data_IF_590232552623
#
_entry.id   IF_590232552623
#
_cell.length_a   1.000
_cell.length_b   1.000
_cell.length_c   1.000
_cell.angle_alpha   90.00
_cell.angle_beta   90.00
_cell.angle_gamma   90.00
#
_symmetry.space_group_name_H-M   'P 1'
#
loop_
_entity.id
_entity.type
_entity.pdbx_description
1 polymer ?
#
# COMPACT_ATOMS: atom_id res chain seq x y z
N UNK A 1 10.03 -11.01 -17.72
CA UNK A 1 9.42 -11.48 -16.09
C UNK A 1 8.28 -11.44 -15.89
N UNK A 2 7.11 -12.52 -16.51
CA UNK A 2 5.89 -12.67 -16.41
C UNK A 2 4.98 -12.96 -15.66
N UNK A 3 5.31 -11.70 -14.53
CA UNK A 3 4.76 -12.08 -13.37
C UNK A 3 2.77 -12.17 -13.35
N UNK A 4 2.73 -13.03 -14.37
CA UNK A 4 1.15 -13.77 -14.42
C UNK A 4 0.01 -13.05 -12.93
N UNK A 5 -0.51 -12.12 -12.93
CA UNK A 5 -1.20 -11.70 -11.75
C UNK A 5 -1.48 -12.58 -11.28
N UNK A 6 -1.03 -13.14 -10.02
CA UNK A 6 -1.62 -14.10 -9.00
C UNK A 6 -2.74 -13.25 -7.99
N UNK A 7 -4.15 -13.82 -8.72
CA UNK A 7 -5.54 -12.95 -7.28
C UNK A 7 -5.72 -14.74 -6.70
N UNK A 8 -5.21 -14.68 -5.73
CA UNK A 8 -5.36 -15.72 -4.53
C UNK A 8 -7.74 -15.92 -4.74
N UNK A 9 -7.64 -17.23 -5.46
CA UNK A 9 -9.14 -16.96 -5.99
C UNK A 9 -9.73 -17.07 -4.44
N UNK A 10 -11.00 -16.64 -4.28
CA UNK A 10 -11.47 -16.35 -3.14
C UNK A 10 -12.47 -17.87 -3.61
N UNK A 11 -11.96 -18.59 -2.45
CA UNK A 11 -13.00 -19.87 -2.56
C UNK A 11 -13.54 -20.13 -1.09
N UNK A 12 -14.84 -20.77 -1.37
CA UNK A 12 -15.69 -20.79 -0.42
C UNK A 12 -15.41 -22.10 0.98
N UNK A 13 -15.10 -21.74 1.72
CA UNK A 13 -14.58 -23.02 2.88
C UNK A 13 -15.34 -24.11 2.51
N UNK A 14 -14.29 -24.43 2.38
CA UNK A 14 -14.75 -25.89 1.95
C UNK A 14 -15.01 -26.85 3.09
N UNK A 15 -16.21 -27.61 3.49
CA UNK A 15 -16.35 -28.75 4.82
C UNK A 15 -15.27 -29.64 4.84
N UNK A 16 -15.04 -29.54 5.89
CA UNK A 16 -14.03 -30.14 6.69
C UNK A 16 -14.22 -31.70 6.93
N UNK A 17 -14.30 -32.67 5.87
CA UNK A 17 -14.62 -34.07 6.38
C UNK A 17 -12.93 -34.63 7.02
N UNK A 18 -13.19 -34.94 8.31
CA UNK A 18 -12.33 -35.35 8.92
C UNK A 18 -11.87 -36.35 8.69
N UNK A 19 -11.35 -37.13 7.31
CA UNK A 19 -10.60 -38.54 7.17
C UNK A 19 -9.19 -37.81 7.37
N UNK A 20 -8.41 -38.51 8.71
CA UNK A 20 -6.82 -38.39 8.25
C UNK A 20 -6.88 -39.95 8.21
N UNK A 21 -7.11 -40.55 7.47
CA UNK A 21 -6.67 -41.78 7.03
C UNK A 21 -5.55 -41.79 6.92
N UNK A 22 -3.83 -42.20 6.62
CA UNK A 22 -3.51 -42.78 5.60
C UNK A 22 -3.31 -43.30 4.55
N UNK A 23 -3.48 -42.54 3.55
CA UNK A 23 -3.89 -43.46 2.20
C UNK A 23 -3.07 -43.51 1.34
N UNK A 24 -2.68 -45.18 2.03
CA UNK A 24 -1.39 -45.72 1.33
C UNK A 24 -1.85 -45.51 -0.18
N UNK A 25 -0.66 -45.96 -1.49
CA UNK A 25 -0.83 -45.30 -2.59
C UNK A 25 -1.62 -46.97 -2.71
N UNK A 26 -2.25 -46.30 -3.64
CA UNK A 26 -3.49 -48.13 -3.99
C UNK A 26 -2.86 -48.44 -5.39
N UNK A 27 -1.61 -47.79 -5.90
CA UNK A 27 -0.90 -47.89 -7.08
C UNK A 27 0.24 -47.19 -6.73
N UNK A 28 0.99 -48.07 -8.05
CA UNK A 28 2.32 -46.47 -8.35
C UNK A 28 2.00 -45.58 -9.08
N UNK A 29 1.09 -45.71 -9.72
CA UNK A 29 0.49 -43.97 -10.61
C UNK A 29 -0.18 -43.50 -9.33
N UNK A 30 -0.80 -44.04 -8.56
CA UNK A 30 -1.64 -43.01 -7.72
C UNK A 30 -0.12 -42.50 -6.59
N UNK A 31 0.70 -43.28 -6.30
CA UNK A 31 1.98 -42.60 -5.71
C UNK A 31 3.17 -41.43 -6.37
N UNK A 32 2.95 -41.27 -7.54
CA UNK A 32 3.35 -40.47 -8.62
C UNK A 32 2.42 -39.47 -8.58
N UNK A 33 1.02 -39.67 -8.82
CA UNK A 33 -0.10 -38.29 -8.69
C UNK A 33 0.02 -37.67 -7.66
N UNK A 34 0.36 -38.32 -6.48
CA UNK A 34 -0.06 -37.42 -4.92
C UNK A 34 1.55 -36.78 -4.40
N UNK A 35 2.49 -37.42 -5.35
CA UNK A 35 3.77 -36.66 -5.16
C UNK A 35 3.72 -35.09 -6.04
N UNK A 36 3.19 -35.41 -7.25
CA UNK A 36 3.21 -34.30 -7.58
C UNK A 36 1.84 -33.17 -7.25
N UNK A 37 0.61 -33.69 -6.58
CA UNK A 37 -0.09 -33.06 -5.86
C UNK A 37 0.65 -32.21 -4.83
N UNK A 38 1.28 -32.99 -3.96
CA UNK A 38 2.29 -32.50 -3.12
C UNK A 38 2.87 -31.60 -3.63
N UNK A 39 3.67 -31.73 -4.55
CA UNK A 39 4.74 -30.36 -5.47
C UNK A 39 3.60 -29.09 -5.63
N UNK A 40 2.41 -29.41 -6.31
CA UNK A 40 1.49 -28.30 -6.66
C UNK A 40 0.74 -27.72 -5.59
N UNK A 41 0.43 -28.47 -4.44
CA UNK A 41 0.35 -27.61 -3.36
C UNK A 41 1.05 -26.38 -2.61
N UNK A 42 2.26 -27.31 -2.92
CA UNK A 42 3.50 -26.70 -2.37
C UNK A 42 3.65 -24.96 -2.93
N UNK A 43 3.74 -25.40 -4.15
CA UNK A 43 4.05 -24.56 -4.79
C UNK A 43 2.67 -23.44 -5.31
N UNK A 44 1.48 -24.06 -4.85
CA UNK A 44 0.17 -23.07 -4.57
C UNK A 44 0.53 -22.12 -3.29
N UNK A 45 0.78 -22.92 -2.39
CA UNK A 45 1.16 -22.10 -1.24
C UNK A 45 2.05 -21.04 -0.98
N UNK A 46 3.11 -21.76 -1.52
CA UNK A 46 4.58 -20.73 -1.97
C UNK A 46 4.03 -19.04 -2.56
N UNK A 47 3.78 -19.41 -3.77
CA UNK A 47 3.02 -18.60 -4.36
C UNK A 47 2.05 -17.49 -3.65
N UNK A 48 0.71 -17.95 -3.23
CA UNK A 48 0.27 -17.36 -2.12
C UNK A 48 0.94 -16.69 -1.03
N UNK A 49 1.70 -17.24 -0.45
CA UNK A 49 3.13 -16.18 1.08
C UNK A 49 3.79 -14.77 -0.02
N UNK A 50 4.13 -15.59 -1.34
CA UNK A 50 4.81 -14.32 -2.29
C UNK A 50 4.32 -12.96 -2.31
N UNK A 51 2.77 -13.43 -2.59
CA UNK A 51 1.76 -12.45 -3.05
C UNK A 51 1.72 -11.94 -2.04
N UNK A 52 1.19 -12.60 -0.97
CA UNK A 52 1.03 -11.55 0.62
C UNK A 52 1.97 -10.66 1.08
N UNK A 53 3.36 -11.30 1.02
CA UNK A 53 4.64 -10.75 1.30
C UNK A 53 4.75 -9.18 0.48
N UNK A 54 3.99 -9.38 -1.07
CA UNK A 54 4.48 -8.21 -1.82
C UNK A 54 3.53 -7.14 -1.89
N UNK A 55 1.69 -7.52 -1.34
CA UNK A 55 0.90 -7.10 -1.38
C UNK A 55 1.42 -6.12 0.34
N UNK A 56 1.95 -6.70 1.37
CA UNK A 56 1.97 -6.23 2.42
C UNK A 56 3.06 -4.92 2.64
N UNK A 57 4.69 -5.40 1.65
CA UNK A 57 5.52 -4.98 1.29
C UNK A 57 4.93 -3.36 0.37
N UNK A 58 3.86 -3.29 -0.28
CA UNK A 58 3.69 -2.27 -1.13
C UNK A 58 2.77 -1.45 -0.32
N UNK A 59 1.84 -2.02 0.60
CA UNK A 59 0.47 -1.08 1.95
C UNK A 59 2.09 -0.51 2.57
N UNK A 60 2.95 -0.87 3.12
CA UNK A 60 4.09 -0.28 3.72
C UNK A 60 5.13 1.23 2.80
N UNK A 61 4.89 0.69 1.99
CA UNK A 61 5.89 1.99 0.87
C UNK A 61 4.87 3.27 0.76
N UNK A 62 3.90 2.45 0.23
CA UNK A 62 2.80 3.19 0.41
C UNK A 62 2.25 4.46 1.39
N UNK A 63 2.25 3.74 2.53
CA UNK A 63 2.19 4.50 4.02
C UNK A 63 3.06 5.19 4.56
N UNK A 64 4.40 4.73 3.83
CA UNK A 64 5.76 5.70 4.03
C UNK A 64 5.93 6.98 3.32
N UNK A 65 5.38 6.75 1.83
CA UNK A 65 5.04 8.09 0.58
C UNK A 65 3.88 8.69 1.18
N UNK A 66 2.89 8.70 2.04
CA UNK A 66 2.00 9.44 2.44
C UNK A 66 2.16 10.04 3.82
N UNK A 67 2.93 9.61 4.54
CA UNK A 67 3.49 10.51 5.57
C UNK A 67 4.68 11.24 5.29
N UNK A 68 5.29 11.43 4.32
CA UNK A 68 6.42 11.92 3.86
C UNK A 68 5.65 13.32 3.26
N UNK A 69 4.35 12.84 2.88
CA UNK A 69 3.50 13.93 2.09
C UNK A 69 3.13 14.87 2.67
N UNK A 70 2.30 14.09 3.81
CA UNK A 70 1.47 15.03 4.83
C UNK A 70 2.22 15.75 5.49
N UNK A 71 3.57 15.32 5.90
CA UNK A 71 4.99 15.95 7.04
C UNK A 71 5.03 17.33 5.51
N UNK A 72 5.29 17.21 4.47
CA UNK A 72 5.60 18.34 3.52
C UNK A 72 4.61 18.80 3.56
N UNK A 73 3.44 18.85 3.39
CA UNK A 73 2.15 19.60 3.79
C UNK A 73 2.13 20.31 4.39
N UNK A 74 2.25 20.09 5.89
CA UNK A 74 2.28 20.66 6.81
C UNK A 74 2.94 21.71 7.14
N UNK A 75 4.70 21.56 6.30
CA UNK A 75 5.65 22.36 6.61
C UNK A 75 5.18 23.52 6.00
N UNK A 76 4.91 22.74 4.70
CA UNK A 76 4.49 24.27 3.64
C UNK A 76 3.52 25.30 4.08
N UNK A 77 2.02 24.50 5.03
CA UNK A 77 1.41 25.44 5.54
C UNK A 77 1.79 26.19 6.05
N UNK A 78 2.75 25.86 7.38
CA UNK A 78 3.21 26.67 8.22
C UNK A 78 4.15 27.60 7.82
N UNK A 79 4.60 27.71 6.95
CA UNK A 79 5.81 28.39 6.26
C UNK A 79 4.98 29.22 5.49
N UNK A 80 3.51 28.89 5.11
CA UNK A 80 2.93 30.25 4.63
C UNK A 80 2.09 31.06 5.56
N UNK A 81 2.12 30.49 6.61
CA UNK A 81 0.98 31.33 7.53
C UNK A 81 2.25 32.02 8.50
N UNK A 82 3.45 31.76 8.39
CA UNK A 82 4.49 32.64 8.51
C UNK A 82 5.10 33.54 7.49
N UNK A 83 4.72 33.44 6.64
CA UNK A 83 5.16 34.44 5.65
C UNK A 83 3.81 35.34 5.74
N UNK A 84 2.45 34.86 5.58
CA UNK A 84 1.36 35.84 5.52
C UNK A 84 1.29 36.92 6.99
N UNK A 85 2.11 35.92 8.15
CA UNK A 85 2.33 36.54 9.42
C UNK A 85 2.80 37.41 9.46
N UNK A 86 4.24 37.86 8.51
CA UNK A 86 5.24 38.67 8.09
C UNK A 86 4.63 40.05 7.38
N UNK A 87 4.17 39.57 6.51
CA UNK A 87 3.74 40.74 5.67
C UNK A 87 2.66 41.40 6.02
N UNK A 88 1.61 40.86 7.36
CA UNK A 88 0.81 41.59 7.97
C UNK A 88 1.55 41.99 9.26
N UNK A 89 2.89 41.73 9.89
CA UNK A 89 3.31 42.87 10.50
C UNK A 89 3.99 43.66 10.03
N UNK A 90 4.00 44.10 8.46
CA UNK A 90 4.80 45.02 7.51
C UNK A 90 3.63 45.65 7.46
N UNK A 91 1.93 45.70 6.91
CA UNK A 91 1.50 46.24 6.79
C UNK A 91 1.36 47.96 7.79
N UNK A 92 1.81 47.57 8.78
CA UNK A 92 2.19 48.79 9.25
C UNK A 92 3.39 49.62 8.82
N UNK A 93 3.94 49.31 8.06
CA UNK A 93 5.16 50.09 7.53
C UNK A 93 4.69 50.94 6.88
N UNK A 94 4.78 52.20 6.39
CA UNK A 94 4.49 53.08 5.48
C UNK A 94 4.64 52.72 4.01
N UNK A 95 5.35 51.66 3.74
CA UNK A 95 6.34 50.80 2.76
C UNK A 95 5.09 50.82 1.75
N UNK A 96 4.50 51.94 0.66
CA UNK A 96 3.70 52.00 -0.63
C UNK A 96 3.55 50.19 -0.98
N UNK A 97 4.53 49.77 -1.68
CA UNK A 97 4.36 48.64 -2.17
C UNK A 97 3.94 47.24 -1.29
N UNK A 98 3.81 47.34 -0.29
CA UNK A 98 3.39 46.21 0.85
C UNK A 98 1.62 46.57 0.82
N UNK A 99 1.34 47.71 1.15
CA UNK A 99 -0.24 48.11 1.23
C UNK A 99 -0.81 47.90 -0.71
N UNK A 100 -0.20 48.27 -1.78
CA UNK A 100 -1.01 47.73 -2.60
C UNK A 100 -1.18 46.35 -2.89
N UNK A 101 -0.29 45.23 -2.34
CA UNK A 101 -0.16 44.02 -2.35
C UNK A 101 -1.11 43.64 -1.30
N UNK A 102 -1.59 43.91 -0.02
CA UNK A 102 -1.80 43.53 0.94
C UNK A 102 -3.47 43.74 0.93
N UNK A 103 -3.89 45.24 -0.22
CA UNK A 103 -5.09 45.75 -0.44
C UNK A 103 -6.05 45.26 -1.49
N UNK A 104 -7.03 44.55 -2.06
CA UNK A 104 -7.12 44.38 -3.17
C UNK A 104 -7.88 45.43 -3.88
N UNK A 105 -7.88 45.82 -4.93
CA UNK A 105 -7.77 46.97 -5.85
C UNK A 105 -8.91 47.50 -5.62
N UNK A 106 -9.35 48.79 -5.42
CA UNK A 106 -10.15 49.44 -4.84
C UNK A 106 -10.66 50.40 -6.57
N UNK A 107 -11.77 49.82 -6.11
CA UNK A 107 -12.83 49.69 -7.72
C UNK A 107 -12.37 51.10 -8.51
#
# INVERSE_FOLDING_TARGET
>A
MNNETYRPRNTRPRRQSAATTRTTPRSDKHARDLELNRRAATKCRNKQKIFVENLQKRCRTEEERLHEQKTLVHALLNEVIDLKNEVMRHSLCGCQSLRTAILPPTA
#
